data_IF_514910914769
#
_entry.id   IF_514910914769
#
_cell.length_a   1.000
_cell.length_b   1.000
_cell.length_c   1.000
_cell.angle_alpha   90.00
_cell.angle_beta   90.00
_cell.angle_gamma   90.00
#
_symmetry.space_group_name_H-M   'P 1'
#
loop_
_entity.id
_entity.type
_entity.pdbx_description
1 polymer ?
#
# COMPACT_ATOMS: atom_id res chain seq x y z
N UNK A 1 -1.15 18.46 -10.11
CA UNK A 1 -1.24 18.91 -8.83
C UNK A 1 -0.27 18.92 -7.76
N UNK A 2 0.70 20.05 -7.88
CA UNK A 2 1.57 19.64 -6.58
C UNK A 2 0.99 18.69 -5.15
N UNK A 3 2.05 17.84 -5.00
CA UNK A 3 2.28 17.07 -4.31
C UNK A 3 1.10 18.18 -2.17
N UNK A 4 1.73 18.97 -2.05
CA UNK A 4 1.08 19.41 -0.46
C UNK A 4 -0.59 19.91 -0.92
N UNK A 5 -0.92 20.48 -2.60
CA UNK A 5 -2.41 20.90 -2.94
C UNK A 5 -2.99 19.80 -2.58
N UNK A 6 -2.47 18.42 -3.32
CA UNK A 6 -2.99 17.23 -3.53
C UNK A 6 -3.75 16.90 -2.18
N UNK A 7 -2.77 16.82 -1.22
CA UNK A 7 -2.71 16.33 -0.17
C UNK A 7 -3.59 17.31 0.65
N UNK A 8 -3.87 18.35 0.42
CA UNK A 8 -4.70 19.03 1.63
C UNK A 8 -6.47 18.76 0.60
N UNK A 9 -6.28 18.66 -0.57
CA UNK A 9 -7.68 18.20 -1.38
C UNK A 9 -8.20 17.23 -0.83
N UNK A 10 -7.12 16.14 -0.86
CA UNK A 10 -7.71 14.43 -0.36
C UNK A 10 -7.97 14.50 1.39
N UNK A 11 -7.61 15.25 2.42
CA UNK A 11 -7.62 15.42 3.57
C UNK A 11 -9.19 16.10 3.73
N UNK A 12 -9.11 17.58 2.62
CA UNK A 12 -10.60 17.82 2.79
C UNK A 12 -11.63 16.65 2.22
N UNK A 13 -11.46 15.81 1.36
CA UNK A 13 -12.43 14.70 1.01
C UNK A 13 -12.81 13.80 2.21
N UNK A 14 -11.59 13.74 3.03
CA UNK A 14 -12.17 13.21 3.85
C UNK A 14 -12.67 13.30 5.42
N UNK A 15 -13.02 14.66 5.39
CA UNK A 15 -13.47 15.66 6.14
C UNK A 15 -12.40 16.29 7.43
N UNK A 16 -11.22 16.07 7.05
CA UNK A 16 -9.80 16.03 7.41
C UNK A 16 -9.90 17.94 7.28
N UNK A 17 -9.14 18.42 8.59
CA UNK A 17 -9.28 20.06 8.76
C UNK A 17 -7.96 20.37 7.34
N UNK A 18 -6.77 19.68 7.45
CA UNK A 18 -6.03 19.43 6.46
C UNK A 18 -4.68 18.86 7.02
N UNK A 19 -3.57 18.62 5.96
CA UNK A 19 -2.29 17.83 6.52
C UNK A 19 -0.86 18.58 6.45
N UNK A 20 -0.29 18.69 7.24
CA UNK A 20 1.22 19.02 6.48
C UNK A 20 2.18 17.58 6.35
N UNK A 21 2.83 18.19 5.54
CA UNK A 21 4.09 17.19 5.41
C UNK A 21 5.41 17.38 5.90
N UNK A 22 5.67 15.86 6.88
CA UNK A 22 7.07 15.97 7.48
C UNK A 22 7.78 15.35 6.34
N UNK A 23 9.12 16.20 5.63
CA UNK A 23 9.97 15.86 5.30
C UNK A 23 9.46 15.03 3.86
N UNK A 24 8.68 15.49 3.48
CA UNK A 24 7.37 14.94 2.31
C UNK A 24 6.82 13.78 1.95
N UNK A 25 6.50 13.31 3.48
CA UNK A 25 5.79 12.58 4.00
C UNK A 25 4.56 13.11 5.04
N UNK A 26 3.26 12.34 4.18
CA UNK A 26 2.25 12.62 4.92
C UNK A 26 1.91 11.40 5.64
N UNK A 27 1.19 10.92 7.03
CA UNK A 27 0.69 9.36 7.55
C UNK A 27 -0.28 9.66 7.83
N UNK A 28 -1.31 9.43 7.22
CA UNK A 28 -2.94 9.12 7.72
C UNK A 28 -3.47 7.33 7.81
N UNK A 29 -4.55 7.66 8.86
CA UNK A 29 -5.16 6.23 9.53
C UNK A 29 -5.99 5.96 8.92
N UNK A 30 -6.18 5.05 8.26
CA UNK A 30 -7.98 4.45 7.59
C UNK A 30 -8.09 3.17 7.84
N UNK A 31 -9.08 2.98 8.71
CA UNK A 31 -9.31 1.43 9.33
C UNK A 31 -8.43 1.12 10.34
N UNK A 32 -7.70 1.86 10.73
CA UNK A 32 -6.61 1.29 11.77
C UNK A 32 -5.68 1.09 11.10
N UNK A 33 -5.30 0.87 10.01
CA UNK A 33 -4.14 1.00 8.86
C UNK A 33 -3.53 2.27 8.42
N UNK A 34 -2.16 2.57 9.20
CA UNK A 34 -1.63 3.83 8.60
C UNK A 34 -1.23 3.74 7.53
N UNK A 35 -1.39 4.59 6.30
CA UNK A 35 -1.12 5.04 5.16
C UNK A 35 -0.05 5.79 4.51
N UNK A 36 1.35 6.01 4.55
CA UNK A 36 1.86 7.13 4.11
C UNK A 36 1.90 7.33 2.59
N UNK A 37 1.72 8.61 2.59
CA UNK A 37 1.87 9.68 1.15
C UNK A 37 3.41 10.28 0.79
N UNK A 38 4.06 9.66 0.38
CA UNK A 38 5.11 10.27 -0.34
C UNK A 38 5.88 10.83 -1.56
N UNK A 39 5.91 11.72 -1.45
CA UNK A 39 6.49 12.43 -3.06
C UNK A 39 7.79 11.52 -3.57
N UNK A 40 7.86 11.42 -4.80
CA UNK A 40 9.22 11.12 -5.74
C UNK A 40 9.26 12.15 -6.11
N UNK A 41 10.36 13.01 -6.27
CA UNK A 41 10.76 13.91 -7.14
C UNK A 41 11.49 13.98 -8.26
N UNK A 42 11.95 12.47 -8.46
CA UNK A 42 12.95 11.97 -9.31
C UNK A 42 11.63 11.83 -10.63
N UNK A 43 10.67 11.15 -10.30
CA UNK A 43 9.56 10.27 -11.12
C UNK A 43 8.20 11.39 -11.22
N UNK A 44 8.47 12.37 -10.51
CA UNK A 44 7.27 13.61 -10.33
C UNK A 44 5.96 12.24 -9.71
N UNK A 45 6.41 11.88 -8.97
CA UNK A 45 5.11 10.76 -8.67
C UNK A 45 4.76 10.48 -7.28
N UNK A 46 3.66 10.60 -6.72
CA UNK A 46 3.08 10.18 -5.10
C UNK A 46 3.18 8.60 -4.83
N UNK A 47 3.93 8.09 -4.16
CA UNK A 47 4.13 7.14 -3.57
C UNK A 47 3.11 6.39 -2.53
N UNK A 48 2.08 5.74 -2.35
CA UNK A 48 1.51 5.24 -1.39
C UNK A 48 1.95 3.96 -0.73
N UNK A 49 2.17 4.05 0.74
CA UNK A 49 2.69 2.57 0.98
C UNK A 49 1.84 2.64 2.56
N UNK A 50 1.74 0.76 2.78
CA UNK A 50 1.06 0.37 3.99
C UNK A 50 1.64 -0.63 4.45
N UNK A 51 2.13 -0.46 5.69
CA UNK A 51 2.94 -1.83 6.18
C UNK A 51 1.85 -2.98 6.28
N UNK A 52 2.00 -4.65 5.92
CA UNK A 52 1.02 -5.46 6.42
C UNK A 52 1.48 -5.95 7.71
N UNK A 53 3.12 -6.03 7.93
CA UNK A 53 3.63 -6.58 9.11
C UNK A 53 5.01 -7.70 8.57
N UNK A 54 5.62 -8.06 9.65
CA UNK A 54 6.46 -9.16 9.65
C UNK A 54 5.92 -10.15 10.21
N UNK A 55 6.62 -11.44 9.34
CA UNK A 55 6.08 -12.58 9.37
C UNK A 55 7.52 -13.53 10.52
N UNK A 56 6.35 -14.80 11.15
CA UNK A 56 7.71 -15.40 11.96
C UNK A 56 9.04 -15.44 11.44
N UNK A 57 9.74 -15.52 12.70
CA UNK A 57 11.23 -15.81 12.30
C UNK A 57 11.57 -16.99 11.28
N UNK A 58 11.05 -18.04 11.65
CA UNK A 58 10.87 -19.15 10.77
C UNK A 58 10.09 -19.49 9.68
N UNK A 59 9.42 -18.34 9.38
CA UNK A 59 9.34 -18.76 7.89
C UNK A 59 10.18 -19.33 6.70
N UNK A 60 9.27 -19.88 6.23
CA UNK A 60 10.40 -20.05 4.44
C UNK A 60 10.03 -19.60 3.83
N UNK A 61 10.27 -19.55 2.33
CA UNK A 61 9.82 -19.07 1.12
C UNK A 61 8.78 -19.13 0.58
N UNK A 62 7.82 -19.21 1.06
CA UNK A 62 6.54 -20.19 0.30
C UNK A 62 5.84 -18.44 0.34
N UNK A 63 5.89 -18.32 1.27
CA UNK A 63 4.94 -16.41 1.43
C UNK A 63 5.71 -15.72 0.58
N UNK A 64 6.63 -15.36 0.32
CA UNK A 64 7.69 -14.39 -0.32
C UNK A 64 6.64 -15.68 -2.06
N UNK A 65 6.86 -16.27 -2.48
CA UNK A 65 6.35 -17.16 -3.63
C UNK A 65 4.86 -16.71 -3.76
N UNK A 66 4.27 -17.23 -2.96
CA UNK A 66 2.71 -16.62 -3.34
C UNK A 66 2.41 -15.24 -3.25
N UNK A 67 3.08 -14.06 -2.77
CA UNK A 67 3.59 -12.71 -3.31
C UNK A 67 4.17 -12.09 -4.45
N UNK A 68 4.49 -13.02 -5.02
CA UNK A 68 5.19 -12.85 -6.60
C UNK A 68 4.08 -13.46 -7.72
N UNK A 69 3.43 -14.18 -7.41
CA UNK A 69 2.39 -14.40 -7.78
C UNK A 69 1.39 -13.61 -7.61
N UNK A 70 1.08 -12.68 -6.68
CA UNK A 70 -0.18 -12.40 -6.49
C UNK A 70 0.01 -11.00 -6.92
N UNK A 71 1.57 -10.31 -7.07
CA UNK A 71 1.79 -9.02 -8.12
C UNK A 71 1.73 -9.46 -9.47
N UNK A 72 1.77 -10.58 -9.88
CA UNK A 72 1.53 -10.54 -11.68
C UNK A 72 -0.26 -10.51 -12.03
N UNK A 73 -0.96 -11.38 -10.74
CA UNK A 73 -2.54 -11.00 -10.68
C UNK A 73 -2.80 -8.93 -11.02
N UNK A 74 -2.04 -8.85 -9.70
CA UNK A 74 -2.63 -7.28 -9.04
C UNK A 74 -1.98 -6.75 -10.14
N UNK A 75 -1.03 -6.89 -10.74
CA UNK A 75 -0.52 -5.92 -11.95
C UNK A 75 -1.42 -5.65 -12.95
N UNK A 76 -1.84 -6.60 -13.33
CA UNK A 76 -3.08 -6.42 -14.29
C UNK A 76 -4.51 -5.95 -13.83
N UNK A 77 -4.82 -5.74 -12.81
CA UNK A 77 -5.66 -5.24 -11.87
C UNK A 77 -5.76 -3.75 -11.45
N UNK A 78 -4.57 -3.45 -11.46
CA UNK A 78 -4.29 -1.99 -11.30
C UNK A 78 -3.85 -1.79 -9.59
N UNK A 79 -3.90 -3.19 -9.12
CA UNK A 79 -3.82 -3.10 -7.68
C UNK A 79 -2.36 -2.57 -7.12
N UNK A 80 -2.41 -2.87 -5.85
CA UNK A 80 -0.83 -2.41 -4.80
C UNK A 80 0.04 -3.69 -5.30
N UNK A 81 1.27 -3.16 -5.57
CA UNK A 81 2.38 -4.11 -5.68
C UNK A 81 2.61 -4.69 -4.15
N UNK A 82 3.16 -6.05 -3.68
CA UNK A 82 3.35 -6.60 -2.48
C UNK A 82 5.02 -6.35 -2.60
N UNK A 83 5.72 -5.90 -1.61
CA UNK A 83 6.97 -5.89 -1.26
C UNK A 83 7.64 -6.38 -0.21
N UNK A 84 9.01 -6.45 0.43
CA UNK A 84 9.33 -6.70 1.72
C UNK A 84 10.88 -5.90 1.95
N UNK A 85 10.42 -4.92 2.98
CA UNK A 85 11.73 -4.05 3.50
C UNK A 85 12.62 -5.18 3.80
N UNK A 86 13.97 -5.14 3.26
CA UNK A 86 15.19 -6.28 4.12
C UNK A 86 15.91 -6.00 5.16
N UNK A 87 15.38 -4.41 5.54
CA UNK A 87 16.38 -4.54 6.83
C UNK A 87 15.77 -5.01 8.12
N UNK A 88 13.88 -4.47 7.83
CA UNK A 88 12.65 -4.85 8.84
C UNK A 88 12.39 -6.08 8.70
N UNK A 89 12.08 -7.17 7.54
CA UNK A 89 11.69 -7.85 7.30
C UNK A 89 10.34 -7.98 6.52
N UNK A 90 9.94 -6.65 7.37
CA UNK A 90 8.19 -6.46 6.98
C UNK A 90 7.49 -6.58 5.85
N UNK A 91 6.66 -6.96 5.25
CA UNK A 91 6.12 -6.67 4.07
C UNK A 91 5.23 -5.79 3.80
N UNK A 92 5.10 -4.99 2.81
CA UNK A 92 4.45 -4.15 2.85
C UNK A 92 3.38 -3.94 1.04
N UNK A 93 2.26 -2.91 1.26
CA UNK A 93 1.70 -2.69 0.09
C UNK A 93 2.13 -1.27 -0.71
N UNK A 94 2.49 -1.42 -1.45
CA UNK A 94 2.65 -0.09 -2.54
C UNK A 94 2.55 0.52 -3.60
N UNK A 95 1.65 1.65 -3.71
CA UNK A 95 1.52 2.07 -5.10
C UNK A 95 1.91 3.49 -5.25
N UNK A 96 1.69 3.20 -6.56
CA UNK A 96 3.00 4.74 -7.59
C UNK A 96 1.97 5.45 -8.55
N UNK A 97 1.59 6.63 -8.10
CA UNK A 97 0.57 7.58 -9.18
C UNK A 97 1.41 8.74 -9.55
N UNK A 98 1.35 8.94 -11.36
CA UNK A 98 1.56 10.06 -11.44
C UNK A 98 1.24 11.38 -10.78
N UNK A 99 1.89 11.99 -10.21
CA UNK A 99 1.00 13.75 -10.02
C UNK A 99 1.05 14.40 -10.89
N UNK A 100 1.08 14.13 -12.51
CA UNK A 100 0.15 14.52 -13.73
C UNK A 100 -1.23 14.14 -13.48
N UNK A 101 -1.49 13.16 -13.17
CA UNK A 101 -3.14 12.66 -13.07
C UNK A 101 -3.91 12.54 -11.60
N UNK A 102 -2.70 12.35 -10.61
CA UNK A 102 -3.17 12.34 -9.47
C UNK A 102 -4.53 13.36 -9.34
N UNK A 103 -5.65 13.04 -8.22
CA UNK A 103 -6.56 14.13 -7.87
C UNK A 103 -7.11 12.98 -6.56
N UNK A 104 -8.21 13.95 -5.65
CA UNK A 104 -8.49 13.53 -4.38
C UNK A 104 -9.40 12.17 -4.70
N UNK A 105 -9.70 11.81 -6.28
CA UNK A 105 -10.79 11.09 -6.42
C UNK A 105 -10.06 9.94 -6.44
N UNK A 106 -8.70 9.88 -7.42
CA UNK A 106 -7.54 9.04 -7.80
C UNK A 106 -7.33 8.19 -6.33
N UNK A 107 -6.96 9.15 -5.57
CA UNK A 107 -6.01 8.87 -4.23
C UNK A 107 -7.25 7.95 -3.30
N UNK A 108 -8.80 8.56 -3.15
CA UNK A 108 -9.42 7.75 -2.51
C UNK A 108 -9.80 6.00 -3.33
N UNK A 109 -9.36 6.17 -4.71
CA UNK A 109 -9.91 5.05 -4.58
C UNK A 109 -8.22 4.07 -4.79
N UNK A 110 -7.79 4.76 -4.73
CA UNK A 110 -5.90 3.79 -4.10
C UNK A 110 -5.49 3.60 -2.66
N UNK A 111 -6.13 4.47 -2.35
CA UNK A 111 -6.08 4.15 -0.42
C UNK A 111 -6.98 2.90 -0.03
N UNK A 112 -8.49 2.68 -0.90
CA UNK A 112 -9.31 1.51 -0.93
C UNK A 112 -8.38 0.58 -1.43
N UNK A 113 -7.98 0.49 -2.50
CA UNK A 113 -6.88 -0.44 -2.68
C UNK A 113 -5.81 -1.11 -1.83
N UNK A 114 -4.86 -0.50 -1.84
CA UNK A 114 -4.46 -0.57 -0.34
C UNK A 114 -4.69 -0.94 0.85
N UNK A 115 -5.62 -0.55 1.44
CA UNK A 115 -6.47 -1.25 2.64
C UNK A 115 -6.85 -2.55 2.60
N UNK A 116 -7.25 -2.50 1.15
CA UNK A 116 -8.19 -4.27 0.64
C UNK A 116 -6.77 -5.24 0.52
N UNK A 117 -5.73 -4.74 0.42
CA UNK A 117 -4.51 -5.64 0.21
C UNK A 117 -4.02 -5.65 1.65
N UNK A 118 -3.97 -4.96 2.28
CA UNK A 118 -3.21 -5.36 4.10
C UNK A 118 -4.33 -6.19 4.18
N UNK A 119 -5.76 -6.08 4.49
CA UNK A 119 -6.63 -6.80 5.03
C UNK A 119 -6.82 -8.22 4.36
N UNK A 120 -5.86 -8.22 3.20
CA UNK A 120 -6.28 -9.74 2.23
C UNK A 120 -5.12 -10.52 3.21
N UNK A 121 -3.88 -9.82 2.92
CA UNK A 121 -2.56 -10.47 3.39
C UNK A 121 -2.25 -10.44 4.85
N UNK A 122 -2.87 -9.87 5.65
CA UNK A 122 -2.44 -9.33 6.94
C UNK A 122 -2.24 -10.86 8.09
N UNK A 123 -3.69 -11.49 7.69
CA UNK A 123 -3.48 -13.27 8.27
C UNK A 123 -2.54 -13.86 7.44
N UNK A 124 -2.45 -14.16 6.04
CA UNK A 124 -1.12 -14.92 5.96
C UNK A 124 0.02 -14.66 6.31
N UNK A 125 0.49 -13.36 6.02
CA UNK A 125 1.74 -12.86 6.44
C UNK A 125 2.14 -13.20 8.41
N UNK A 126 1.21 -13.23 8.77
CA UNK A 126 1.05 -13.25 10.34
C UNK A 126 1.08 -14.68 10.72
N UNK A 127 0.69 -15.83 9.86
CA UNK A 127 1.20 -17.15 10.01
C UNK A 127 2.21 -17.47 9.55
N UNK A 128 2.67 -16.46 8.74
CA UNK A 128 4.01 -17.13 7.66
C UNK A 128 4.23 -18.04 6.48
N UNK A 129 2.46 -18.81 5.91
CA UNK A 129 2.25 -19.28 4.97
C UNK A 129 1.17 -18.75 4.28
N UNK A 130 0.85 -19.05 3.01
CA UNK A 130 -0.01 -19.17 2.27
C UNK A 130 -0.45 -20.65 1.73
N UNK A 131 -2.02 -20.83 2.15
CA UNK A 131 -2.53 -21.89 2.79
C UNK A 131 -2.79 -21.97 0.79
N UNK A 132 -2.70 -23.00 0.33
CA UNK A 132 -3.45 -23.54 -1.51
C UNK A 132 -4.70 -23.19 -1.26
N UNK A 133 -5.70 -23.58 -0.96
CA UNK A 133 -6.98 -23.20 -0.68
C UNK A 133 -7.57 -22.00 -0.56
N UNK A 134 -6.52 -21.24 -0.07
CA UNK A 134 -6.60 -19.68 -0.22
C UNK A 134 -6.36 -18.63 -0.96
N UNK A 135 -5.66 -19.55 -1.98
CA UNK A 135 -5.27 -19.13 -2.96
C UNK A 135 -6.10 -18.03 -3.79
N UNK A 136 -7.10 -18.49 -4.58
CA UNK A 136 -8.27 -17.87 -5.24
C UNK A 136 -8.40 -16.72 -4.69
N UNK A 137 -8.44 -16.41 -3.19
CA UNK A 137 -9.12 -14.86 -2.63
C UNK A 137 -7.75 -14.13 -2.26
N UNK A 138 -6.44 -14.71 -2.49
CA UNK A 138 -5.32 -13.80 -2.67
C UNK A 138 -5.23 -12.73 -4.29
N UNK A 139 -5.78 -13.71 -4.94
CA UNK A 139 -5.85 -12.87 -6.42
C UNK A 139 -6.85 -12.08 -7.05
N UNK A 140 -7.92 -11.75 -6.10
CA UNK A 140 -8.94 -11.23 -6.04
C UNK A 140 -8.79 -9.60 -6.69
#
# INVERSE_FOLDING_TARGET
MEFNELMNAFAAKCGLAGVEAEDGCVVLEFNDIPVAFMENDAFESLVLRAVIGAPPPETDGSLAKAMLRANHALCNACGATLCQDPETKEYAAVLTIPLSIADADLLAKAVGNIVKTVNTWQGVVASGTADQSADSRLYV
#
